data_IF_351173563980
#
_entry.id   IF_351173563980
#
_cell.length_a   1.000
_cell.length_b   1.000
_cell.length_c   1.000
_cell.angle_alpha   90.00
_cell.angle_beta   90.00
_cell.angle_gamma   90.00
#
_symmetry.space_group_name_H-M   'P 1'
#
loop_
_entity.id
_entity.type
_entity.pdbx_description
1 polymer ?
#
# COMPACT_ATOMS: atom_id res chain seq x y z
N UNK A 1 -17.57 -30.54 -9.87
CA UNK A 1 -15.57 -30.36 -10.71
C UNK A 1 -14.68 -29.59 -9.40
N UNK A 2 -14.20 -29.81 -8.89
CA UNK A 2 -12.96 -29.10 -7.56
C UNK A 2 -12.07 -28.72 -8.71
N UNK A 3 -12.37 -27.33 -9.36
CA UNK A 3 -11.23 -26.81 -10.04
C UNK A 3 -10.29 -26.09 -8.83
N UNK A 4 -9.10 -27.06 -8.66
CA UNK A 4 -8.67 -26.80 -7.42
C UNK A 4 -7.77 -24.96 -8.03
N UNK A 5 -8.19 -23.90 -8.00
CA UNK A 5 -7.37 -23.12 -8.70
C UNK A 5 -5.70 -22.40 -7.96
N UNK A 6 -4.60 -22.61 -8.46
CA UNK A 6 -3.31 -22.47 -7.95
C UNK A 6 -2.75 -21.45 -8.75
N UNK A 7 -3.09 -20.10 -8.34
CA UNK A 7 -2.93 -18.79 -9.09
C UNK A 7 -3.00 -17.79 -8.50
N UNK A 8 -2.28 -17.21 -9.21
CA UNK A 8 -2.21 -15.28 -8.63
C UNK A 8 -3.09 -14.69 -9.67
N UNK A 9 -3.95 -13.88 -8.89
CA UNK A 9 -5.11 -13.21 -9.63
C UNK A 9 -4.60 -11.38 -9.19
N UNK A 10 -4.36 -10.69 -10.77
CA UNK A 10 -4.57 -9.26 -10.22
C UNK A 10 -5.08 -8.08 -10.03
N UNK A 11 -5.65 -8.18 -8.94
CA UNK A 11 -7.05 -7.89 -8.68
C UNK A 11 -7.01 -6.11 -8.51
N UNK A 12 -7.70 -5.10 -9.05
CA UNK A 12 -7.53 -3.47 -9.14
C UNK A 12 -8.43 -3.28 -7.61
N UNK A 13 -7.73 -2.93 -6.39
CA UNK A 13 -7.89 -2.59 -5.30
C UNK A 13 -8.22 -1.00 -5.62
N UNK A 14 -9.96 -1.02 -5.35
CA UNK A 14 -10.47 0.99 -5.35
C UNK A 14 -10.05 1.26 -3.73
N UNK A 15 -10.04 2.59 -3.80
CA UNK A 15 -9.96 3.21 -2.43
C UNK A 15 -11.36 2.79 -1.32
N UNK A 16 -11.24 2.77 -0.66
CA UNK A 16 -12.02 2.48 0.38
C UNK A 16 -11.91 0.97 1.11
N UNK A 17 -12.21 -0.08 0.55
CA UNK A 17 -11.75 -1.32 1.08
C UNK A 17 -10.44 -1.60 1.64
N UNK A 18 -10.23 -2.54 2.39
CA UNK A 18 -9.28 -2.88 2.72
C UNK A 18 -8.13 -4.08 2.08
N UNK A 19 -7.31 -4.16 1.86
CA UNK A 19 -7.01 -5.45 0.78
C UNK A 19 -7.04 -6.65 1.74
N UNK A 20 -7.11 -7.27 3.34
CA UNK A 20 -7.88 -7.98 3.24
C UNK A 20 -9.35 -8.31 3.11
N UNK A 21 -10.00 -7.39 3.03
CA UNK A 21 -11.53 -7.17 2.34
C UNK A 21 -11.55 -7.91 1.22
N UNK A 22 -10.54 -7.06 0.28
CA UNK A 22 -10.96 -7.51 -1.06
C UNK A 22 -10.44 -9.41 -1.28
N UNK A 23 -9.41 -9.56 -0.35
CA UNK A 23 -9.16 -11.35 -0.52
C UNK A 23 -10.64 -11.72 -0.24
N UNK A 24 -11.01 -12.04 0.81
CA UNK A 24 -12.61 -12.05 1.42
C UNK A 24 -13.36 -12.14 0.61
N UNK A 25 -13.32 -11.28 -0.67
CA UNK A 25 -14.48 -10.93 -1.41
C UNK A 25 -14.00 -12.25 -2.92
N UNK A 26 -13.08 -12.13 -3.10
CA UNK A 26 -12.43 -12.91 -4.08
C UNK A 26 -12.22 -14.64 -3.54
N UNK A 27 -11.79 -15.02 -2.40
CA UNK A 27 -12.58 -16.13 -1.71
C UNK A 27 -13.52 -16.05 -1.79
N UNK A 28 -14.33 -15.63 -1.49
CA UNK A 28 -16.36 -15.82 -1.89
C UNK A 28 -16.62 -16.03 -2.94
N UNK A 29 -16.10 -15.39 -4.31
CA UNK A 29 -16.62 -15.35 -5.46
C UNK A 29 -16.22 -16.57 -6.17
N UNK A 30 -14.71 -16.69 -5.80
CA UNK A 30 -13.70 -17.97 -6.38
C UNK A 30 -14.30 -19.22 -5.89
N UNK A 31 -14.97 -19.28 -4.99
CA UNK A 31 -15.05 -20.66 -3.84
C UNK A 31 -13.72 -20.98 -3.74
N UNK A 32 -12.09 -20.29 -3.50
CA UNK A 32 -11.26 -21.00 -3.02
C UNK A 32 -11.46 -21.41 -1.58
N UNK A 33 -10.27 -21.86 -0.94
CA UNK A 33 -10.70 -22.47 0.16
C UNK A 33 -9.09 -21.35 1.08
N UNK A 34 -8.70 -20.81 0.33
CA UNK A 34 -7.37 -20.46 0.76
C UNK A 34 -7.01 -19.06 -0.25
N UNK A 35 -6.96 -18.33 0.04
CA UNK A 35 -6.08 -16.74 -0.29
C UNK A 35 -5.23 -15.79 0.29
N UNK A 36 -4.07 -14.98 -0.20
CA UNK A 36 -3.77 -14.19 0.28
C UNK A 36 -3.51 -13.28 -0.47
N UNK A 37 -3.02 -11.99 -0.18
CA UNK A 37 -2.26 -10.94 -0.66
C UNK A 37 -0.98 -10.89 -0.47
N UNK A 38 -0.33 -10.33 -1.97
CA UNK A 38 1.36 -9.59 -1.97
C UNK A 38 1.17 -8.19 -1.81
N UNK A 39 1.57 -8.04 -0.67
CA UNK A 39 1.55 -6.57 0.06
C UNK A 39 0.39 -5.82 0.61
N UNK A 40 0.88 -4.87 1.23
CA UNK A 40 -0.75 -4.26 1.93
C UNK A 40 -1.00 -3.30 1.15
N UNK A 41 -2.09 -2.61 0.52
CA UNK A 41 -3.03 -1.12 0.57
C UNK A 41 -3.33 -0.64 1.70
N UNK A 42 -2.78 0.28 1.83
CA UNK A 42 -3.95 1.27 2.64
C UNK A 42 -5.27 1.16 2.55
N UNK A 43 -6.39 1.47 3.23
CA UNK A 43 -7.53 1.45 2.94
C UNK A 43 -7.52 2.80 1.49
N UNK A 44 -7.50 3.83 1.88
CA UNK A 44 -7.78 4.91 0.64
C UNK A 44 -6.36 4.52 -0.12
N UNK A 45 -5.41 4.10 -0.07
CA UNK A 45 -4.69 4.00 -1.73
C UNK A 45 -5.73 2.74 -2.60
N UNK A 46 -5.37 2.73 -4.12
CA UNK A 46 -5.46 2.18 -4.80
C UNK A 46 -4.63 1.37 -5.82
N UNK A 47 -5.32 0.65 -6.48
CA UNK A 47 -3.78 0.16 -7.47
C UNK A 47 -4.18 -1.48 -7.75
N UNK A 48 -3.05 -2.25 -7.67
CA UNK A 48 -3.10 -3.46 -8.41
C UNK A 48 -2.30 -4.03 -6.96
N UNK A 49 -3.23 -5.57 -6.50
CA UNK A 49 -3.18 -6.15 -5.25
C UNK A 49 -3.02 -7.60 -5.94
N UNK A 50 -2.01 -8.10 -6.21
CA UNK A 50 -2.01 -9.51 -6.01
C UNK A 50 -2.75 -9.96 -5.30
N UNK A 51 -3.14 -11.71 -5.58
CA UNK A 51 -3.82 -12.48 -4.63
C UNK A 51 -3.47 -13.77 -5.09
N UNK A 52 -2.83 -14.34 -3.87
CA UNK A 52 -2.53 -15.83 -4.29
C UNK A 52 -3.43 -16.61 -3.62
N UNK A 53 -4.30 -17.99 -4.73
CA UNK A 53 -4.86 -18.60 -4.48
C UNK A 53 -4.70 -20.03 -4.26
N UNK A 54 -4.79 -21.02 -3.10
CA UNK A 54 -5.11 -21.95 -2.76
C UNK A 54 -3.22 -22.55 -2.36
N UNK A 55 -2.72 -23.21 -3.17
CA UNK A 55 -1.27 -23.46 -3.32
C UNK A 55 -0.37 -22.51 -3.24
N UNK A 56 -0.78 -21.45 -4.61
CA UNK A 56 -0.14 -20.13 -4.38
C UNK A 56 0.44 -19.51 -3.90
N UNK A 57 -0.59 -20.01 -2.36
CA UNK A 57 -0.09 -18.77 -1.41
C UNK A 57 1.44 -18.86 -0.87
N UNK A 58 1.91 -20.25 -0.87
CA UNK A 58 3.21 -20.66 -0.71
C UNK A 58 4.73 -19.46 -1.17
N UNK A 59 3.83 -19.14 -2.71
CA UNK A 59 4.88 -18.49 -3.14
C UNK A 59 4.88 -16.67 -2.73
N UNK A 60 3.84 -16.13 -1.62
CA UNK A 60 3.88 -14.82 -1.09
C UNK A 60 5.29 -14.25 -0.83
N UNK A 61 6.11 -15.34 0.03
CA UNK A 61 6.91 -14.88 0.68
C UNK A 61 8.08 -14.65 -0.31
N UNK A 62 8.53 -15.59 -1.27
CA UNK A 62 9.45 -14.40 -2.62
C UNK A 62 8.91 -13.61 -3.39
N UNK A 63 7.27 -13.46 -3.33
CA UNK A 63 7.16 -11.89 -3.99
C UNK A 63 7.15 -10.47 -3.14
N UNK A 64 6.73 -10.68 -1.87
CA UNK A 64 6.88 -9.65 -1.26
C UNK A 64 8.22 -9.08 -0.96
N UNK A 65 9.08 -9.68 -0.93
CA UNK A 65 10.23 -8.59 -0.87
C UNK A 65 10.84 -8.01 -2.60
N UNK A 66 10.12 -7.94 -3.52
CA UNK A 66 10.10 -7.63 -4.78
C UNK A 66 9.45 -5.96 -4.95
N UNK A 67 10.36 -5.54 -5.52
CA UNK A 67 9.89 -3.77 -5.50
C UNK A 67 8.69 -3.76 -6.39
N UNK A 68 8.47 -2.51 -5.60
CA UNK A 68 6.84 -1.79 -6.15
C UNK A 68 7.27 -0.38 -6.46
N UNK A 69 6.20 0.02 -7.42
CA UNK A 69 5.88 1.43 -7.59
C UNK A 69 5.00 1.82 -7.32
N UNK A 70 4.92 3.32 -6.75
CA UNK A 70 3.31 4.04 -5.89
C UNK A 70 3.83 5.29 -6.75
N UNK A 71 2.59 5.80 -6.94
CA UNK A 71 2.13 7.21 -7.39
C UNK A 71 1.65 7.85 -6.08
N UNK A 72 2.19 8.93 -5.52
CA UNK A 72 1.26 9.63 -4.45
C UNK A 72 1.04 11.47 -5.33
N UNK A 73 -0.19 11.82 -4.46
CA UNK A 73 0.05 13.24 -4.47
C UNK A 73 0.57 13.79 -3.04
N UNK A 74 1.78 14.88 -2.95
CA UNK A 74 2.15 15.25 -1.49
C UNK A 74 1.45 17.21 -1.72
N UNK A 75 0.85 17.16 -0.94
CA UNK A 75 0.14 18.65 -0.44
C UNK A 75 0.89 18.95 0.89
N UNK A 76 1.83 20.38 0.07
CA UNK A 76 2.50 20.97 0.79
C UNK A 76 2.02 21.64 1.88
N UNK A 77 2.39 21.84 3.42
CA UNK A 77 2.00 23.52 4.02
C UNK A 77 1.46 22.73 4.78
N UNK A 78 1.05 21.59 5.08
CA UNK A 78 0.75 21.06 6.75
C UNK A 78 1.19 19.59 6.86
N UNK A 79 1.17 19.05 7.76
CA UNK A 79 1.68 17.58 8.18
C UNK A 79 0.30 17.10 9.12
N UNK A 80 -0.21 15.67 8.81
CA UNK A 80 -0.98 15.30 9.94
C UNK A 80 -0.04 14.04 10.55
N UNK A 81 -0.89 13.82 12.16
CA UNK A 81 -0.44 12.99 12.69
C UNK A 81 -0.64 11.28 12.44
N UNK A 82 -1.46 11.43 11.86
CA UNK A 82 -1.12 9.82 10.89
C UNK A 82 0.02 10.36 9.34
N UNK A 83 0.54 11.02 9.18
CA UNK A 83 1.45 11.33 7.87
C UNK A 83 0.49 10.80 6.59
N UNK A 84 -0.67 10.74 6.81
CA UNK A 84 -1.25 10.86 5.53
C UNK A 84 -2.68 11.94 5.54
N UNK A 85 -3.35 11.52 5.04
CA UNK A 85 -4.58 12.45 4.21
C UNK A 85 -5.92 12.57 5.38
N UNK A 86 -5.91 11.63 6.39
CA UNK A 86 -7.00 11.19 6.89
C UNK A 86 -6.84 11.45 8.40
N UNK A 87 -5.55 11.90 8.66
CA UNK A 87 -5.22 12.29 10.29
C UNK A 87 -5.49 13.86 10.36
N UNK A 88 -5.36 14.41 12.07
CA UNK A 88 -5.67 15.35 12.19
C UNK A 88 -4.29 16.77 11.50
N UNK A 89 -4.15 17.91 11.17
CA UNK A 89 -3.57 18.27 11.31
C UNK A 89 -2.49 18.84 12.54
N UNK A 90 -1.46 18.61 12.48
CA UNK A 90 -0.94 18.86 13.57
C UNK A 90 0.58 19.83 13.20
N UNK A 91 0.65 19.95 11.91
CA UNK A 91 1.24 21.56 11.41
C UNK A 91 0.87 22.09 10.51
N UNK A 92 1.11 23.28 10.50
CA UNK A 92 0.22 24.24 9.06
C UNK A 92 1.93 25.37 9.16
N UNK A 93 1.65 25.42 7.48
CA UNK A 93 2.93 26.45 7.37
C UNK A 93 2.80 26.89 5.63
N UNK A 94 3.06 28.01 5.34
CA UNK A 94 3.16 28.43 3.93
C UNK A 94 4.25 27.89 3.06
N UNK A 95 3.37 27.57 2.39
CA UNK A 95 4.38 26.59 1.16
C UNK A 95 4.51 27.92 0.25
N UNK A 96 3.99 28.71 -0.39
CA UNK A 96 4.00 29.86 -1.18
C UNK A 96 5.57 30.16 -1.93
N UNK A 97 6.44 30.32 -0.80
CA UNK A 97 8.05 30.10 -1.13
C UNK A 97 8.92 29.23 -2.02
N UNK A 98 7.91 27.90 -1.58
CA UNK A 98 8.60 26.57 -2.14
C UNK A 98 8.68 26.52 -3.38
N UNK A 99 9.56 26.60 -4.36
CA UNK A 99 9.86 26.14 -5.72
C UNK A 99 10.11 24.99 -5.66
N UNK A 100 9.57 24.43 -7.01
CA UNK A 100 10.10 23.06 -7.75
C UNK A 100 11.30 22.33 -7.69
N UNK A 101 12.55 23.33 -7.81
CA UNK A 101 13.76 23.14 -7.66
C UNK A 101 14.24 22.88 -6.60
N UNK A 102 13.60 23.36 -5.61
CA UNK A 102 14.00 22.89 -3.92
C UNK A 102 13.22 21.45 -3.87
N UNK A 103 12.33 21.19 -3.79
CA UNK A 103 11.23 19.98 -3.70
C UNK A 103 12.50 18.90 -4.50
N UNK A 104 12.30 18.91 -5.83
CA UNK A 104 13.34 17.73 -6.71
C UNK A 104 14.75 17.28 -5.78
N UNK A 105 15.55 18.60 -5.32
CA UNK A 105 16.46 18.96 -4.68
C UNK A 105 16.68 17.47 -3.14
N UNK A 106 15.41 18.51 -2.30
CA UNK A 106 15.05 17.39 -1.44
C UNK A 106 14.68 16.19 -1.77
N UNK A 107 13.91 15.50 -2.55
CA UNK A 107 14.11 14.36 -3.24
C UNK A 107 15.01 13.56 -3.32
N UNK A 108 15.95 14.11 -3.92
CA UNK A 108 17.20 13.34 -4.40
C UNK A 108 17.68 13.00 -2.46
N UNK A 109 17.57 13.57 -1.97
CA UNK A 109 18.25 12.63 -0.48
C UNK A 109 17.37 11.61 -0.04
N UNK A 110 15.69 11.07 -0.85
CA UNK A 110 15.25 10.07 -0.39
C UNK A 110 15.52 9.30 -1.16
N UNK A 111 16.69 9.21 -1.87
CA UNK A 111 16.86 7.80 -2.99
C UNK A 111 17.92 6.84 -2.10
N UNK A 112 17.53 5.69 -2.24
CA UNK A 112 18.48 4.68 -1.18
C UNK A 112 17.79 4.29 -0.19
N UNK A 113 18.50 3.54 0.72
CA UNK A 113 18.21 2.60 1.90
C UNK A 113 17.94 3.88 3.23
N UNK A 114 16.81 4.20 3.84
CA UNK A 114 16.04 5.11 4.93
C UNK A 114 15.63 4.63 5.78
N UNK A 115 15.70 5.15 6.82
CA UNK A 115 15.15 4.85 8.29
C UNK A 115 14.08 5.42 8.30
N UNK A 116 12.89 5.23 8.77
CA UNK A 116 11.93 5.87 8.88
C UNK A 116 11.66 5.64 10.19
N UNK A 117 10.80 6.82 11.06
CA UNK A 117 10.10 6.17 12.45
C UNK A 117 8.24 6.08 12.36
N UNK A 118 8.09 5.49 12.26
CA UNK A 118 6.37 4.78 11.56
C UNK A 118 5.81 6.05 12.63
N UNK A 119 4.35 6.38 12.17
CA UNK A 119 3.53 7.11 13.77
C UNK A 119 3.18 6.14 14.31
N UNK A 120 2.59 6.64 15.41
CA UNK A 120 1.67 5.94 16.15
C UNK A 120 0.63 5.00 15.86
N UNK A 121 -0.16 5.49 14.98
CA UNK A 121 -1.15 4.54 14.37
C UNK A 121 -0.41 3.36 13.35
N UNK A 122 0.46 3.37 12.43
CA UNK A 122 0.73 2.68 12.12
C UNK A 122 0.93 1.09 12.32
N UNK A 123 0.02 0.47 11.80
CA UNK A 123 0.62 -0.76 12.58
C UNK A 123 1.77 -1.42 11.86
N UNK A 124 2.65 -2.00 13.77
CA UNK A 124 3.99 -1.99 13.18
C UNK A 124 3.75 -3.59 12.38
N UNK A 125 4.73 -3.30 11.43
CA UNK A 125 5.52 -4.70 10.50
C UNK A 125 6.21 -5.31 11.09
N UNK A 126 6.17 -6.53 11.82
CA UNK A 126 6.90 -7.24 12.27
C UNK A 126 7.94 -8.17 11.13
#
# INVERSE_FOLDING_TARGET
MNCTLNQVVNLYKPSGPTSFSMVHSVKKILGVKKAGHIGTLDPMAEGILPICLNQSTRIIQFLSPLSKHYQCTMTLGAATDTQDSTGKSIFEGDPSRVTETQVRDILKGFVGEQKQVPPMYSAKKN
#
